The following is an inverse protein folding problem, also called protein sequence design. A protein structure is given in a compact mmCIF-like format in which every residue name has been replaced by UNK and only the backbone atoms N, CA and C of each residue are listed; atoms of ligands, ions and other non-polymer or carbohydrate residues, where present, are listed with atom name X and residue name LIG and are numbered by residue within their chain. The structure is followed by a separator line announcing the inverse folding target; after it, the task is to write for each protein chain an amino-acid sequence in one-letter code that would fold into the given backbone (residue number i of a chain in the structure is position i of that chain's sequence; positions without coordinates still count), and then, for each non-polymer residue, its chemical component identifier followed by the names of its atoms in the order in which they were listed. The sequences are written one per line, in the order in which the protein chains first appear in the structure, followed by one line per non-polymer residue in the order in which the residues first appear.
data_IF_901200790321
#
_entry.id   IF_901200790321
#
_cell.length_a   1.000
_cell.length_b   1.000
_cell.length_c   1.000
_cell.angle_alpha   90.00
_cell.angle_beta   90.00
_cell.angle_gamma   90.00
#
_symmetry.space_group_name_H-M   'P 1'
#
loop_
_entity.id
_entity.type
_entity.pdbx_description
1 polymer ?
#
# COMPACT_ATOMS: atom_id res chain seq x y z
N UNK A 1 32.84 -29.24 30.99
CA UNK A 1 33.10 -28.19 30.52
C UNK A 1 31.84 -28.16 29.00
N UNK A 2 30.87 -28.07 29.38
CA UNK A 2 29.82 -27.89 27.72
C UNK A 2 29.91 -26.41 27.66
N UNK A 3 30.43 -26.70 26.30
CA UNK A 3 30.53 -25.43 25.68
C UNK A 3 28.77 -24.81 24.99
N UNK A 4 28.45 -23.99 25.55
CA UNK A 4 27.23 -23.32 25.38
C UNK A 4 27.33 -22.95 23.86
N UNK A 5 26.59 -23.56 22.74
CA UNK A 5 26.61 -23.05 21.56
C UNK A 5 25.56 -21.93 21.60
N UNK A 6 26.33 -21.30 20.95
CA UNK A 6 25.80 -19.85 21.01
C UNK A 6 24.36 -19.78 20.03
N UNK A 7 22.93 -20.13 20.35
CA UNK A 7 22.51 -19.77 19.57
C UNK A 7 22.21 -18.61 18.74
N UNK A 8 22.36 -19.05 17.18
CA UNK A 8 22.77 -17.70 15.69
C UNK A 8 21.38 -17.03 16.59
N UNK A 9 21.24 -15.55 17.28
CA UNK A 9 20.45 -14.43 17.06
C UNK A 9 19.49 -14.61 15.32
N UNK A 10 18.42 -14.93 15.17
CA UNK A 10 17.93 -14.89 13.84
C UNK A 10 17.56 -13.55 13.43
N UNK A 11 18.32 -12.89 12.45
CA UNK A 11 17.87 -11.49 12.78
C UNK A 11 16.65 -11.37 12.33
N UNK A 12 16.14 -10.21 12.91
CA UNK A 12 14.70 -9.74 13.13
C UNK A 12 14.66 -9.47 11.89
N UNK A 13 13.64 -10.15 11.13
CA UNK A 13 12.72 -9.66 9.78
C UNK A 13 12.27 -8.44 9.72
N UNK A 14 12.57 -7.54 8.75
CA UNK A 14 11.96 -5.89 8.99
C UNK A 14 10.36 -5.86 8.71
N UNK A 15 9.77 -7.18 7.81
CA UNK A 15 8.20 -7.53 7.63
C UNK A 15 8.31 -8.53 7.77
N UNK A 16 7.78 -9.24 8.93
CA UNK A 16 7.54 -10.56 8.94
C UNK A 16 6.25 -10.96 8.25
N UNK A 17 6.21 -11.85 7.10
CA UNK A 17 5.38 -12.51 6.43
C UNK A 17 3.78 -12.26 6.65
N UNK A 18 3.64 -12.60 8.50
CA UNK A 18 2.35 -12.81 8.62
C UNK A 18 1.58 -11.23 9.05
N UNK A 19 2.63 -10.44 9.07
CA UNK A 19 1.80 -8.87 8.79
C UNK A 19 1.68 -8.74 7.60
N UNK A 20 1.49 -9.42 6.34
CA UNK A 20 0.45 -9.05 5.43
C UNK A 20 -0.65 -9.18 5.81
N UNK A 21 -1.09 -9.82 6.37
CA UNK A 21 -2.28 -10.08 6.68
C UNK A 21 -3.21 -9.04 7.11
N UNK A 22 -2.92 -7.80 7.27
CA UNK A 22 -3.47 -6.61 7.32
C UNK A 22 -3.68 -5.82 6.23
N UNK A 23 -3.46 -6.54 4.65
CA UNK A 23 -3.36 -6.04 3.59
C UNK A 23 -4.99 -6.35 3.29
N UNK A 24 -5.24 -7.81 3.60
CA UNK A 24 -6.67 -8.70 3.41
C UNK A 24 -7.50 -7.10 4.69
N UNK A 25 -7.14 -6.88 5.43
CA UNK A 25 -8.18 -6.34 6.75
C UNK A 25 -8.29 -4.93 5.87
N UNK A 26 -7.60 -4.40 5.31
CA UNK A 26 -7.31 -2.82 4.91
C UNK A 26 -8.54 -3.25 3.76
N UNK A 27 -8.45 -4.10 3.23
CA UNK A 27 -9.32 -4.19 1.90
C UNK A 27 -10.90 -4.99 2.44
N UNK A 28 -10.79 -5.23 3.41
CA UNK A 28 -12.64 -5.63 3.94
C UNK A 28 -12.54 -4.55 4.16
N UNK A 29 -11.90 -3.28 5.19
CA UNK A 29 -12.53 -1.93 5.50
C UNK A 29 -12.09 -0.72 5.11
N UNK A 30 -11.96 -0.76 3.62
CA UNK A 30 -11.15 0.62 3.16
C UNK A 30 -12.08 1.30 3.56
N UNK A 31 -13.51 1.49 2.95
CA UNK A 31 -14.47 2.40 3.23
C UNK A 31 -14.73 2.92 4.20
N UNK A 32 -14.45 2.43 5.45
CA UNK A 32 -14.90 3.13 6.72
C UNK A 32 -13.62 3.53 7.26
N UNK A 33 -12.20 2.48 7.27
CA UNK A 33 -11.15 3.14 7.51
C UNK A 33 -10.57 4.67 6.75
N UNK A 34 -10.88 4.72 5.46
CA UNK A 34 -11.38 6.22 4.46
C UNK A 34 -12.36 6.90 5.31
N UNK A 35 -13.14 6.97 5.24
CA UNK A 35 -14.20 7.89 6.04
C UNK A 35 -13.55 8.59 7.37
N UNK A 36 -13.21 6.96 8.36
CA UNK A 36 -13.18 7.31 9.62
C UNK A 36 -11.41 8.19 9.70
N UNK A 37 -10.31 8.34 9.07
CA UNK A 37 -9.27 8.44 8.91
C UNK A 37 -9.57 9.99 8.41
N UNK A 38 -10.20 10.79 7.61
CA UNK A 38 -10.59 11.72 7.33
C UNK A 38 -11.70 12.49 8.46
N UNK A 39 -12.79 12.42 9.15
CA UNK A 39 -13.29 12.70 10.22
C UNK A 39 -13.15 12.96 11.04
N UNK A 40 -12.17 11.93 11.77
CA UNK A 40 -11.20 12.28 12.88
C UNK A 40 -10.20 13.29 12.30
N UNK A 41 -9.54 13.22 11.35
CA UNK A 41 -8.44 14.17 11.20
C UNK A 41 -9.14 15.56 11.37
N UNK A 42 -10.35 16.08 9.79
CA UNK A 42 -11.14 16.94 10.46
C UNK A 42 -11.60 17.75 11.46
N UNK A 43 -11.78 16.51 12.34
CA UNK A 43 -12.73 16.86 13.74
C UNK A 43 -11.63 17.37 14.95
N UNK A 44 -10.01 16.53 14.93
CA UNK A 44 -9.39 16.91 15.91
C UNK A 44 -8.34 18.47 15.07
N UNK A 45 -8.04 18.30 13.87
CA UNK A 45 -6.85 19.49 13.24
C UNK A 45 -7.98 20.89 12.97
N UNK A 46 -8.87 20.61 12.54
CA UNK A 46 -9.60 21.82 11.70
C UNK A 46 -10.86 22.08 12.80
N UNK A 47 -11.46 21.58 13.70
CA UNK A 47 -12.57 21.59 14.64
C UNK A 47 -12.34 21.25 16.18
N UNK A 48 -10.85 21.34 16.34
CA UNK A 48 -10.14 21.42 17.44
C UNK A 48 -10.63 20.22 18.69
N UNK A 49 -11.08 18.77 18.05
CA UNK A 49 -11.72 17.82 19.00
C UNK A 49 -11.25 16.80 19.64
N UNK A 50 -10.28 17.58 21.26
CA UNK A 50 -9.08 16.70 21.74
C UNK A 50 -9.40 15.14 21.95
N UNK A 51 -10.34 14.89 22.05
CA UNK A 51 -11.08 13.72 22.70
C UNK A 51 -10.78 12.70 21.63
N UNK A 52 -10.56 13.09 20.21
CA UNK A 52 -10.13 12.19 19.16
C UNK A 52 -8.85 12.11 19.08
N UNK A 53 -7.76 13.01 19.32
CA UNK A 53 -6.49 13.01 19.54
C UNK A 53 -5.59 11.03 18.87
N UNK A 54 -5.99 10.72 20.14
CA UNK A 54 -5.38 9.42 20.09
C UNK A 54 -6.43 8.44 19.21
N UNK A 55 -7.20 8.57 19.05
CA UNK A 55 -8.12 8.02 18.06
C UNK A 55 -7.34 7.83 16.72
N UNK A 56 -6.95 9.21 15.99
CA UNK A 56 -6.68 9.83 14.89
C UNK A 56 -5.18 9.00 15.05
N UNK A 57 -4.00 9.35 16.36
CA UNK A 57 -2.99 8.77 15.98
C UNK A 57 -3.07 7.29 15.91
N UNK A 58 -3.81 6.37 16.22
CA UNK A 58 -3.62 5.06 16.48
C UNK A 58 -4.08 4.61 14.67
N UNK A 59 -5.14 5.16 14.32
CA UNK A 59 -5.50 4.63 13.16
C UNK A 59 -4.49 5.13 11.92
N UNK A 60 -3.88 6.43 11.78
CA UNK A 60 -3.50 6.57 11.23
C UNK A 60 -1.56 6.14 11.12
N UNK A 61 -1.39 5.48 12.26
CA UNK A 61 -0.34 4.69 12.48
C UNK A 61 -0.26 3.12 11.79
N UNK A 62 -1.79 2.32 12.18
CA UNK A 62 -2.18 1.61 11.30
C UNK A 62 -2.31 1.73 10.10
N UNK A 63 -3.18 2.55 9.30
CA UNK A 63 -2.48 2.36 8.01
C UNK A 63 -1.32 2.76 7.41
N UNK A 64 -0.59 3.55 8.17
CA UNK A 64 0.93 3.60 7.84
C UNK A 64 1.27 2.59 7.48
N UNK A 65 1.11 1.70 8.60
CA UNK A 65 1.50 -0.07 8.99
C UNK A 65 1.06 -0.59 7.70
N UNK A 66 -0.11 -0.91 7.60
CA UNK A 66 -1.00 -1.41 5.84
C UNK A 66 -0.96 -0.98 4.93
N UNK A 67 -0.79 0.68 4.22
CA UNK A 67 0.01 1.21 3.23
C UNK A 67 1.39 1.05 3.05
N UNK A 68 2.66 0.27 3.75
CA UNK A 68 3.76 0.02 3.32
C UNK A 68 3.52 -1.57 2.67
N UNK A 69 3.27 -2.18 3.22
CA UNK A 69 2.60 -3.99 2.87
C UNK A 69 2.00 -3.61 1.97
N UNK A 70 1.00 -2.73 1.73
CA UNK A 70 0.04 -2.54 0.19
C UNK A 70 0.64 -2.52 -0.61
N UNK A 71 1.52 -1.26 -1.06
CA UNK A 71 2.32 -0.91 -1.58
C UNK A 71 3.51 -1.84 -2.41
N UNK A 72 4.27 -2.63 -1.36
CA UNK A 72 5.03 -3.61 -1.72
C UNK A 72 4.34 -4.88 -2.28
N UNK A 73 3.56 -5.13 -1.98
CA UNK A 73 2.57 -6.29 -2.52
C UNK A 73 1.97 -5.68 -3.88
N UNK A 74 1.35 -4.42 -3.94
CA UNK A 74 0.75 -4.17 -5.22
C UNK A 74 1.84 -3.78 -6.46
N UNK A 75 2.92 -3.47 -6.06
CA UNK A 75 4.26 -2.65 -6.98
C UNK A 75 4.58 -4.37 -7.54
N UNK A 76 4.97 -4.96 -6.29
CA UNK A 76 5.24 -6.65 -6.92
C UNK A 76 4.20 -7.39 -7.87
N UNK A 77 3.04 -7.35 -7.37
CA UNK A 77 2.20 -8.15 -8.10
C UNK A 77 2.24 -7.35 -9.84
N UNK A 78 2.48 -6.09 -10.10
CA UNK A 78 2.34 -4.89 -10.88
C UNK A 78 3.50 -5.40 -12.10
N UNK A 79 4.64 -5.21 -11.08
CA UNK A 79 5.75 -5.88 -12.08
C UNK A 79 6.13 -7.25 -12.30
N UNK A 80 5.20 -8.14 -12.68
CA UNK A 80 4.85 -9.20 -13.29
C UNK A 80 4.51 -9.50 -14.75
N UNK A 81 4.03 -8.06 -15.12
CA UNK A 81 3.81 -7.75 -16.25
C UNK A 81 4.97 -7.55 -17.14
N UNK A 82 5.90 -7.20 -17.17
CA UNK A 82 7.57 -7.40 -17.32
C UNK A 82 8.18 -8.33 -18.14
N UNK A 83 7.37 -9.60 -17.79
CA UNK A 83 7.87 -10.93 -18.11
C UNK A 83 6.40 -11.52 -19.17
N UNK A 84 5.40 -10.52 -19.64
CA UNK A 84 4.65 -10.51 -20.92
C UNK A 84 4.17 -9.30 -21.47
N UNK A 85 2.98 -8.99 -21.96
CA UNK A 85 2.46 -8.12 -22.68
C UNK A 85 3.04 -6.26 -22.30
N UNK A 86 3.83 -6.42 -21.58
CA UNK A 86 4.17 -4.60 -20.71
C UNK A 86 4.98 -4.47 -21.55
N UNK A 87 6.00 -5.22 -22.34
CA UNK A 87 7.36 -5.04 -22.15
C UNK A 87 7.96 -5.02 -23.53
N UNK A 88 8.34 -4.48 -24.43
CA UNK A 88 8.42 -4.43 -26.05
C UNK A 88 9.62 -5.08 -26.13
N UNK A 89 10.75 -5.08 -24.96
CA UNK A 89 12.30 -5.28 -25.21
C UNK A 89 12.84 -5.87 -24.04
N UNK A 90 13.32 -7.07 -24.48
CA UNK A 90 14.13 -7.88 -23.43
C UNK A 90 14.91 -7.97 -23.28
N UNK A 91 16.20 -6.66 -23.12
CA UNK A 91 17.11 -5.96 -22.79
C UNK A 91 17.07 -5.24 -21.51
N UNK A 92 15.35 -5.03 -21.36
CA UNK A 92 15.40 -4.14 -19.79
C UNK A 92 15.55 -4.65 -18.43
N UNK A 93 15.30 -5.85 -18.79
CA UNK A 93 15.80 -6.73 -17.62
C UNK A 93 17.00 -7.18 -17.01
N UNK A 94 17.79 -6.10 -17.93
CA UNK A 94 19.37 -6.53 -17.83
C UNK A 94 19.26 -5.48 -16.67
N UNK A 95 19.02 -4.08 -16.16
CA UNK A 95 19.02 -3.19 -15.32
C UNK A 95 19.13 -3.25 -14.03
N UNK A 96 18.22 -4.87 -13.82
CA UNK A 96 17.65 -4.79 -12.51
C UNK A 96 18.38 -6.59 -11.98
N UNK A 97 18.90 -6.57 -10.55
CA UNK A 97 19.11 -7.57 -10.03
C UNK A 97 18.70 -9.04 -10.11
N UNK A 98 19.27 -9.96 -10.20
CA UNK A 98 19.15 -11.62 -10.49
C UNK A 98 17.86 -11.75 -10.07
N UNK A 99 17.84 -11.28 -8.48
CA UNK A 99 16.97 -11.74 -7.34
C UNK A 99 15.44 -11.22 -7.40
N UNK A 100 15.43 -9.85 -8.46
CA UNK A 100 13.96 -8.95 -8.85
C UNK A 100 13.38 -9.78 -9.71
N UNK A 101 14.58 -10.09 -10.40
CA UNK A 101 14.20 -10.73 -12.29
C UNK A 101 13.49 -12.26 -11.45
N UNK A 102 14.09 -12.96 -10.13
CA UNK A 102 13.12 -14.10 -9.97
C UNK A 102 12.44 -13.75 -9.75
N UNK A 103 11.48 -12.69 -8.91
CA UNK A 103 10.27 -12.67 -8.08
C UNK A 103 9.22 -12.31 -9.05
N UNK A 104 9.72 -11.60 -10.32
CA UNK A 104 9.01 -11.29 -11.07
C UNK A 104 8.47 -12.47 -12.03
N UNK A 105 9.43 -13.24 -12.72
CA UNK A 105 9.27 -14.28 -13.01
C UNK A 105 8.35 -15.79 -12.29
N UNK A 106 8.60 -15.43 -11.03
CA UNK A 106 7.75 -16.45 -10.22
C UNK A 106 6.09 -16.18 -9.83
N UNK A 107 6.38 -14.89 -10.16
CA UNK A 107 5.09 -14.44 -9.89
C UNK A 107 3.89 -14.36 -11.24
N UNK A 108 4.59 -14.09 -12.31
CA UNK A 108 4.11 -14.28 -13.90
C UNK A 108 3.65 -16.16 -14.37
N UNK A 109 4.68 -16.87 -13.90
CA UNK A 109 4.46 -18.07 -13.50
C UNK A 109 3.26 -18.48 -12.66
N UNK A 110 2.99 -18.54 -11.90
CA UNK A 110 2.17 -18.71 -10.94
C UNK A 110 1.02 -17.84 -10.45
N UNK A 111 -0.03 -17.58 -11.58
CA UNK A 111 -1.20 -16.92 -11.89
C UNK A 111 -1.92 -16.96 -10.56
N UNK A 112 -2.09 -17.75 -10.23
CA UNK A 112 -2.78 -18.30 -8.61
C UNK A 112 -2.62 -17.15 -7.02
N UNK A 113 -1.36 -17.13 -7.51
CA UNK A 113 -0.50 -16.44 -6.20
C UNK A 113 -1.00 -15.44 -6.06
N UNK A 114 -0.69 -14.81 -7.17
CA UNK A 114 -0.49 -13.16 -7.01
C UNK A 114 -1.12 -11.81 -6.58
N UNK A 115 -2.65 -12.68 -6.52
CA UNK A 115 -4.04 -12.12 -6.02
C UNK A 115 -3.78 -11.86 -4.14
N UNK A 116 -2.94 -12.67 -3.20
CA UNK A 116 -2.67 -13.07 -2.43
C UNK A 116 -1.35 -12.42 -1.45
N UNK A 117 -1.36 -11.51 -1.06
CA UNK A 117 -0.51 -10.57 -0.28
C UNK A 117 0.48 -11.25 0.51
N UNK A 118 0.25 -12.14 0.72
CA UNK A 118 0.85 -13.56 2.08
C UNK A 118 2.08 -14.36 1.17
N UNK A 119 1.48 -14.28 0.16
CA UNK A 119 1.93 -15.65 -1.18
C UNK A 119 2.79 -14.30 -1.65
N UNK A 120 2.36 -13.34 -1.89
CA UNK A 120 3.32 -12.52 -2.67
C UNK A 120 4.85 -12.07 -1.86
N UNK A 121 4.59 -12.03 -0.68
CA UNK A 121 5.33 -11.57 0.20
C UNK A 121 6.34 -12.97 0.23
N UNK A 122 5.75 -14.23 0.37
CA UNK A 122 6.53 -15.57 0.61
C UNK A 122 7.58 -15.05 -0.78
N UNK A 123 7.25 -15.17 -2.14
CA UNK A 123 7.93 -15.54 -3.33
C UNK A 123 9.05 -14.05 -3.01
N UNK A 124 8.57 -12.93 -2.44
CA UNK A 124 10.03 -11.84 -2.27
C UNK A 124 10.81 -12.07 -1.19
N UNK A 125 10.50 -13.24 -0.19
CA UNK A 125 11.33 -12.97 1.19
C UNK A 125 11.73 -14.47 0.96
N UNK A 126 12.02 -15.69 0.25
CA UNK A 126 12.82 -16.32 -0.55
C UNK A 126 14.20 -15.98 -1.30
N UNK A 127 13.64 -14.68 -2.53
CA UNK A 127 14.95 -14.25 -2.95
C UNK A 127 15.38 -13.35 -1.99
N UNK A 128 14.65 -12.24 -1.57
CA UNK A 128 15.37 -11.83 -0.45
C UNK A 128 16.01 -11.68 0.87
N UNK A 129 16.93 -11.25 1.72
CA UNK A 129 16.97 -11.29 2.98
C UNK A 129 15.85 -10.73 3.96
N UNK A 130 15.06 -10.13 3.40
CA UNK A 130 14.14 -9.46 4.24
C UNK A 130 14.48 -8.26 5.39
N UNK A 131 16.14 -7.60 5.05
CA UNK A 131 16.21 -6.63 5.49
C UNK A 131 16.02 -5.15 5.02
N UNK A 132 15.87 -4.24 5.90
CA UNK A 132 15.21 -3.05 5.35
C UNK A 132 16.22 -2.61 3.92
N UNK A 133 17.38 -2.79 4.00
CA UNK A 133 18.61 -2.17 2.49
C UNK A 133 17.89 -3.45 1.40
N UNK A 134 17.46 -4.73 1.76
CA UNK A 134 17.80 -5.36 0.77
C UNK A 134 16.04 -4.98 0.16
N UNK A 135 15.02 -4.48 1.00
CA UNK A 135 13.83 -4.16 0.65
C UNK A 135 14.08 -3.03 -0.22
N UNK A 136 14.94 -1.98 0.32
CA UNK A 136 15.44 -0.35 0.11
C UNK A 136 15.66 -0.95 -2.23
N UNK A 137 16.77 -1.90 -1.91
CA UNK A 137 17.38 -2.32 -3.02
C UNK A 137 16.26 -2.71 -3.62
N UNK A 138 15.39 -3.65 -3.67
CA UNK A 138 14.21 -4.41 -4.52
C UNK A 138 13.68 -3.54 -4.99
N UNK A 139 13.00 -2.18 -4.11
CA UNK A 139 12.33 -0.94 -4.43
C UNK A 139 12.66 -0.22 -5.46
N UNK A 140 14.30 0.16 -5.60
CA UNK A 140 14.54 0.64 -6.49
C UNK A 140 14.93 0.12 -7.97
N UNK A 141 14.95 -1.29 -7.70
CA UNK A 141 14.61 -2.15 -8.97
C UNK A 141 14.21 -2.33 -9.65
N UNK A 142 12.53 -1.91 -9.11
CA UNK A 142 11.00 -1.64 -9.66
C UNK A 142 11.01 -0.65 -9.84
N UNK A 143 11.35 0.76 -9.22
CA UNK A 143 11.16 2.36 -9.44
C UNK A 143 11.88 2.14 -11.37
N UNK A 144 13.09 1.60 -10.79
CA UNK A 144 13.95 1.45 -12.22
C UNK A 144 12.89 0.66 -13.78
N UNK A 145 12.78 -0.44 -13.11
CA UNK A 145 11.65 -1.09 -14.20
C UNK A 145 10.73 -0.27 -14.59
N UNK A 146 9.69 0.08 -13.76
CA UNK A 146 8.82 1.11 -14.18
C UNK A 146 8.84 2.43 -15.14
N UNK A 147 10.07 2.99 -14.68
CA UNK A 147 11.13 3.96 -15.40
C UNK A 147 11.41 3.46 -16.84
N UNK A 148 11.61 2.28 -17.22
CA UNK A 148 12.60 2.01 -18.45
C UNK A 148 11.75 2.44 -19.62
N UNK A 149 12.38 2.93 -20.59
CA UNK A 149 12.25 2.58 -21.85
C UNK A 149 11.94 1.77 -22.16
N UNK A 150 10.40 0.78 -22.75
CA UNK A 150 9.74 -0.13 -22.83
C UNK A 150 8.96 -0.39 -22.14
N UNK A 151 8.21 -0.05 -21.10
CA UNK A 151 7.17 -0.57 -20.10
C UNK A 151 6.34 0.64 -20.69
N UNK A 152 5.40 -0.40 -21.24
CA UNK A 152 4.07 0.05 -22.12
C UNK A 152 3.08 0.81 -21.18
N UNK A 153 2.79 1.92 -21.79
CA UNK A 153 1.91 3.74 -20.92
C UNK A 153 0.48 2.84 -20.90
N UNK A 154 -0.15 1.76 -21.72
CA UNK A 154 -1.25 0.97 -21.25
C UNK A 154 -1.41 0.61 -19.80
N UNK A 155 -0.06 -0.27 -18.89
CA UNK A 155 0.32 -0.51 -17.79
C UNK A 155 0.54 0.32 -16.77
N UNK A 156 0.62 1.09 -17.43
CA UNK A 156 0.46 2.56 -16.13
C UNK A 156 2.17 2.90 -15.45
N UNK A 157 3.21 2.20 -16.08
CA UNK A 157 4.42 3.19 -16.18
C UNK A 157 4.71 4.51 -14.81
N UNK A 158 4.57 5.06 -15.24
CA UNK A 158 5.22 6.62 -14.30
C UNK A 158 4.34 6.63 -12.96
N UNK A 159 2.86 6.40 -13.01
CA UNK A 159 1.84 6.06 -11.98
C UNK A 159 2.25 4.70 -11.57
N UNK A 160 3.04 3.99 -11.44
CA UNK A 160 3.69 2.49 -10.29
C UNK A 160 4.39 2.85 -10.21
N UNK A 161 5.72 4.22 -10.50
CA UNK A 161 7.53 4.07 -10.63
C UNK A 161 6.38 5.34 -9.37
N UNK A 162 5.88 6.18 -9.50
CA UNK A 162 5.01 6.79 -8.22
C UNK A 162 4.79 6.16 -7.03
N UNK A 163 4.40 5.35 -7.24
CA UNK A 163 3.68 4.78 -6.10
C UNK A 163 4.83 3.67 -5.40
N UNK A 164 5.60 3.48 -6.44
CA UNK A 164 6.80 2.57 -5.87
C UNK A 164 8.03 3.81 -4.74
N UNK A 165 7.93 4.65 -5.76
CA UNK A 165 9.07 6.16 -4.66
C UNK A 165 7.73 6.31 -3.05
N UNK A 166 6.55 5.94 -3.09
CA UNK A 166 6.05 6.39 -1.93
C UNK A 166 6.45 5.67 -0.97
N UNK A 167 7.03 4.46 -1.14
CA UNK A 167 7.08 3.52 -0.24
C UNK A 167 9.02 3.82 0.06
N UNK A 168 9.86 4.14 -1.00
CA UNK A 168 10.79 4.08 -0.90
C UNK A 168 10.94 5.44 0.32
N UNK A 169 10.65 6.91 -0.40
CA UNK A 169 10.49 7.46 0.61
C UNK A 169 9.92 7.58 1.63
N UNK A 170 8.96 6.84 2.18
CA UNK A 170 8.70 6.24 3.34
C UNK A 170 9.88 5.85 4.29
N UNK A 171 10.07 4.88 3.61
CA UNK A 171 11.46 4.05 3.87
C UNK A 171 12.51 4.75 4.39
N UNK A 172 13.10 5.47 4.04
CA UNK A 172 14.53 6.49 3.57
C UNK A 172 14.43 7.34 4.41
N UNK A 173 13.31 8.37 4.35
CA UNK A 173 12.95 9.78 4.60
C UNK A 173 11.55 9.77 5.93
N UNK A 174 11.39 8.74 6.53
CA UNK A 174 10.64 8.84 8.05
C UNK A 174 10.31 10.23 8.54
N UNK A 175 10.18 10.90 7.86
CA UNK A 175 9.37 12.29 7.85
C UNK A 175 8.55 12.77 8.72
N UNK A 176 7.69 13.63 9.26
CA UNK A 176 7.19 13.70 10.42
C UNK A 176 5.11 13.66 10.52
N UNK A 177 5.03 13.72 9.41
CA UNK A 177 3.64 14.28 8.83
C UNK A 177 2.91 12.94 7.93
N UNK A 178 3.21 11.76 9.41
CA UNK A 178 1.96 10.16 9.08
C UNK A 178 1.07 10.83 8.24
N UNK A 179 0.11 11.99 8.62
CA UNK A 179 -1.42 12.63 8.08
C UNK A 179 -1.29 12.20 6.37
N UNK A 180 0.47 13.22 6.18
CA UNK A 180 0.23 13.03 4.34
C UNK A 180 0.79 11.91 3.96
N UNK A 181 1.17 11.20 4.32
CA UNK A 181 1.79 9.86 3.35
C UNK A 181 0.27 8.99 3.59
N UNK A 182 -0.31 8.62 4.30
CA UNK A 182 -1.61 8.37 4.51
C UNK A 182 -2.53 8.95 3.64
N UNK A 183 -2.74 10.34 3.70
CA UNK A 183 -3.53 10.95 2.65
C UNK A 183 -3.17 10.93 0.98
N UNK A 184 -1.94 10.73 0.81
CA UNK A 184 -1.16 10.40 -0.86
C UNK A 184 -1.38 8.93 -1.17
N UNK A 185 -1.32 8.00 0.01
CA UNK A 185 -2.11 6.59 -0.51
C UNK A 185 -3.01 6.36 -1.28
N UNK A 186 -4.12 7.07 0.08
CA UNK A 186 -5.61 7.11 -0.65
C UNK A 186 -5.72 7.36 -1.65
N UNK A 187 -5.56 8.39 -2.20
CA UNK A 187 -5.36 9.25 -3.59
C UNK A 187 -4.30 8.82 -4.71
N UNK A 188 -3.48 7.64 -4.34
CA UNK A 188 -2.59 7.08 -5.53
C UNK A 188 -3.10 6.35 -6.67
N UNK A 189 -2.97 6.76 -7.62
CA UNK A 189 -3.88 6.01 -8.97
C UNK A 189 -2.68 5.24 -9.74
N UNK A 190 -2.91 4.38 -10.36
CA UNK A 190 -2.76 3.54 -11.52
C UNK A 190 -3.67 3.50 -12.81
N UNK A 191 -3.24 4.37 -13.93
CA UNK A 191 -3.85 4.20 -15.21
C UNK A 191 -5.21 4.88 -14.77
N UNK A 192 -6.41 4.25 -14.43
CA UNK A 192 -7.58 5.42 -14.28
C UNK A 192 -8.13 4.69 -12.78
N UNK A 193 -7.37 3.71 -12.44
CA UNK A 193 -8.39 3.64 -10.81
C UNK A 193 -7.43 3.87 -9.62
N UNK A 194 -7.65 4.09 -8.40
CA UNK A 194 -7.08 4.37 -7.29
C UNK A 194 -6.40 2.84 -6.96
N UNK A 195 -4.98 3.02 -6.93
CA UNK A 195 -4.44 1.63 -6.67
C UNK A 195 -4.85 0.42 -5.99
N UNK A 196 -5.60 1.17 -4.66
CA UNK A 196 -6.54 -0.20 -3.51
C UNK A 196 -6.70 -0.78 -4.46
N UNK A 197 -7.63 -0.52 -5.79
CA UNK A 197 -8.62 -1.23 -6.48
C UNK A 197 -8.04 -2.88 -7.00
N UNK A 198 -6.31 -3.12 -6.83
CA UNK A 198 -5.91 -4.61 -7.16
C UNK A 198 -6.18 -5.46 -6.20
N UNK A 199 -6.66 -5.33 -4.73
CA UNK A 199 -6.81 -6.04 -3.64
C UNK A 199 -8.23 -5.89 -3.82
N UNK A 200 -9.00 -5.15 -3.80
CA UNK A 200 -10.50 -4.44 -3.10
C UNK A 200 -11.38 -5.10 -4.15
N UNK A 201 -10.77 -5.24 -5.41
CA UNK A 201 -11.78 -5.75 -6.70
C UNK A 201 -11.39 -6.92 -6.44
N UNK A 202 -10.83 -7.83 -6.29
CA UNK A 202 -10.32 -8.94 -6.21
C UNK A 202 -11.03 -9.43 -5.21
N UNK A 203 -10.79 -9.06 -3.90
CA UNK A 203 -11.85 -9.80 -2.92
C UNK A 203 -12.96 -9.51 -2.29
N UNK A 204 -13.27 -8.27 -2.43
CA UNK A 204 -14.52 -7.88 -1.91
C UNK A 204 -15.73 -7.09 -3.53
N UNK A 205 -15.03 -7.34 -4.86
CA UNK A 205 -15.88 -6.52 -5.70
C UNK A 205 -15.89 -5.44 -6.14
N UNK A 206 -16.17 -5.32 -7.55
CA UNK A 206 -16.57 -3.86 -8.16
C UNK A 206 -17.37 -3.01 -7.42
N UNK A 207 -18.45 -3.28 -6.70
CA UNK A 207 -19.06 -2.56 -6.04
C UNK A 207 -18.40 -2.07 -4.52
N UNK A 208 -17.71 -2.64 -3.90
CA UNK A 208 -17.15 -1.88 -2.92
C UNK A 208 -16.26 -1.34 -3.15
N UNK A 209 -15.41 -1.40 -4.45
CA UNK A 209 -14.45 -0.23 -4.71
C UNK A 209 -15.08 1.07 -5.35
N UNK A 210 -16.22 1.06 -5.68
CA UNK A 210 -16.67 2.06 -6.07
C UNK A 210 -17.24 2.88 -4.99
N UNK A 211 -17.88 2.39 -3.86
CA UNK A 211 -18.34 2.98 -2.79
C UNK A 211 -16.86 3.70 -2.29
N UNK A 212 -15.72 2.96 -2.10
CA UNK A 212 -14.26 3.74 -1.86
C UNK A 212 -14.19 5.14 -2.33
N UNK A 213 -14.11 4.89 -4.13
CA UNK A 213 -14.32 6.34 -4.88
C UNK A 213 -15.15 7.14 -4.36
N UNK A 214 -16.29 6.45 -4.31
CA UNK A 214 -17.44 7.92 -3.45
C UNK A 214 -17.26 8.47 -2.19
N UNK A 215 -16.32 7.69 -1.20
CA UNK A 215 -15.86 8.44 -0.26
C UNK A 215 -14.71 9.24 -0.32
N UNK A 216 -13.77 8.97 -1.31
CA UNK A 216 -12.74 9.91 -1.83
C UNK A 216 -13.26 10.83 -2.18
N UNK A 217 -14.51 11.08 -3.12
CA UNK A 217 -14.96 12.10 -4.02
C UNK A 217 -15.11 12.98 -2.78
N UNK A 218 -16.15 12.44 -1.87
CA UNK A 218 -17.03 12.94 -1.11
C UNK A 218 -16.19 13.72 -0.37
N UNK A 219 -15.00 13.38 0.37
CA UNK A 219 -13.92 13.94 0.85
C UNK A 219 -13.61 15.41 0.35
N UNK A 220 -13.49 14.96 -1.31
CA UNK A 220 -12.54 16.47 -2.04
C UNK A 220 -13.24 16.90 -2.52
N UNK A 221 -14.90 16.92 -2.34
CA UNK A 221 -15.91 17.92 -2.04
C UNK A 221 -16.42 18.61 -1.30
N UNK A 222 -16.12 18.28 0.15
CA UNK A 222 -16.38 18.61 1.79
C UNK A 222 -17.57 17.84 1.94
N UNK A 223 -18.16 17.75 1.18
CA UNK A 223 -19.32 16.32 1.63
C UNK A 223 -19.10 15.23 2.86
N UNK A 224 -19.14 15.99 3.69
CA UNK A 224 -19.29 15.13 5.31
C UNK A 224 -20.33 14.62 5.50
N UNK A 225 -21.69 14.25 4.75
CA UNK A 225 -22.61 13.70 5.04
C UNK A 225 -22.58 12.26 4.46
N UNK A 226 -21.85 12.04 3.48
CA UNK A 226 -21.36 10.73 2.65
C UNK A 226 -20.02 10.21 3.58
N UNK A 227 -19.59 10.87 4.20
CA UNK A 227 -18.42 10.17 4.78
C UNK A 227 -18.66 9.31 6.37
N UNK A 228 -19.95 10.52 6.98
CA UNK A 228 -20.59 9.91 8.15
C UNK A 228 -21.70 8.68 7.89
N UNK A 229 -21.61 8.37 6.39
CA UNK A 229 -22.54 7.76 6.80
C UNK A 229 -21.84 5.68 6.21
N UNK A 230 -20.52 5.81 6.52
CA UNK A 230 -19.22 4.38 7.08
C UNK A 230 -18.81 4.83 7.93
N UNK A 231 -18.53 6.03 8.40
CA UNK A 231 -17.70 6.24 10.31
C UNK A 231 -17.73 5.13 11.04
N UNK A 232 -17.46 4.45 11.91
CA UNK A 232 -17.43 3.96 12.92
C UNK A 232 -17.68 4.50 14.09
N UNK A 233 -17.57 6.02 14.05
CA UNK A 233 -17.28 6.86 14.95
C UNK A 233 -18.86 7.66 14.73
N UNK A 234 -19.65 7.55 15.29
CA UNK A 234 -21.39 8.03 15.32
C UNK A 234 -20.97 9.53 16.09
N UNK A 235 -20.51 9.71 16.91
CA UNK A 235 -19.84 10.23 18.23
C UNK A 235 -19.71 12.08 16.94
N UNK A 236 -18.72 11.49 15.74
CA UNK A 236 -17.80 12.98 14.58
C UNK A 236 -19.53 13.67 14.40
N UNK A 237 -20.96 12.62 14.23
CA UNK A 237 -22.07 13.84 13.53
C UNK A 237 -21.67 14.96 14.34
N UNK A 238 -21.85 15.03 15.95
CA UNK A 238 -21.90 16.49 16.51
C UNK A 238 -21.04 17.70 16.03
N UNK A 239 -19.80 17.41 15.12
CA UNK A 239 -19.11 18.14 14.48
C UNK A 239 -18.95 18.75 12.86
N UNK A 240 -19.71 17.41 13.04
CA UNK A 240 -20.17 17.78 11.00
C UNK A 240 -21.49 18.07 9.99
N UNK A 241 -22.50 18.08 11.55
CA UNK A 241 -23.84 18.82 11.39
C UNK A 241 -24.03 19.98 11.08
N UNK A 242 -24.38 20.53 10.02
CA UNK A 242 -24.65 21.92 9.49
C UNK A 242 -25.57 22.31 11.03
N UNK A 243 -25.06 23.59 11.13
CA UNK A 243 -26.26 24.43 12.04
C UNK A 243 -26.80 24.87 10.95
N UNK A 244 -28.40 24.19 11.61
CA UNK A 244 -29.49 25.28 10.83
C UNK A 244 -30.33 26.26 11.37
#
# INVERSE_FOLDING_TARGET
MLAATKTKKRNEEFYPIKTFEVCNYLADNAVQLCSDFYLLYDAVKNKGAKQFEFDLEMLTKQLDYAFQRYILYAVTREARHAMGDAFDNEDALSSIAVETDRIISELHLHPCIRNDPIEVAKVIFICIRNTKEDILNYLHDLECLFGCEGWHTGYGDEPWRKITLLLIDRLTEPDPNLYAFVDRVWHAQHNYYYFLDKLIRARRGMGVYRTLEDVLRAKFNGDYQELLSYTSYPQLKRYFRKTI
#
